data_IF_945959059089
#
_entry.id   IF_945959059089
#
_cell.length_a   1.000
_cell.length_b   1.000
_cell.length_c   1.000
_cell.angle_alpha   90.00
_cell.angle_beta   90.00
_cell.angle_gamma   90.00
#
_symmetry.space_group_name_H-M   'P 1'
#
loop_
_entity.id
_entity.type
_entity.pdbx_description
1 polymer ?
#
# COMPACT_ATOMS: atom_id res chain seq x y z
N UNK A 1 10.95 -7.22 -15.38
CA UNK A 1 10.77 -7.91 -13.92
C UNK A 1 9.85 -6.49 -13.02
N UNK A 2 9.12 -6.91 -12.25
CA UNK A 2 8.84 -6.14 -10.97
C UNK A 2 9.26 -6.21 -9.90
N UNK A 3 9.24 -4.79 -8.46
CA UNK A 3 10.20 -5.12 -7.40
C UNK A 3 9.95 -4.25 -6.63
N UNK A 4 9.64 -4.74 -5.11
CA UNK A 4 9.64 -3.45 -4.08
C UNK A 4 10.56 -3.99 -2.93
N UNK A 5 10.65 -3.07 -2.51
CA UNK A 5 12.00 -3.00 -2.01
C UNK A 5 11.53 -2.13 -0.30
N UNK A 6 12.09 -2.38 1.35
CA UNK A 6 12.24 -2.30 2.25
C UNK A 6 13.32 -1.72 2.72
N UNK A 7 13.85 -0.36 2.96
CA UNK A 7 15.19 -0.47 3.83
C UNK A 7 15.08 0.57 4.50
N UNK A 8 15.87 -0.36 5.86
CA UNK A 8 15.48 0.06 7.31
C UNK A 8 17.02 0.24 7.75
N UNK A 9 17.22 1.60 8.76
CA UNK A 9 18.34 2.24 9.30
C UNK A 9 18.46 1.31 10.41
N UNK A 10 19.68 1.07 10.08
CA UNK A 10 20.38 0.13 11.25
C UNK A 10 20.00 0.73 13.06
N UNK A 11 19.93 1.58 12.97
CA UNK A 11 19.53 2.59 14.00
C UNK A 11 17.82 2.44 14.42
N UNK A 12 17.17 1.53 13.95
CA UNK A 12 16.16 0.89 14.16
C UNK A 12 15.89 0.09 14.67
N UNK A 13 15.40 -0.14 15.81
CA UNK A 13 15.44 -1.37 16.91
C UNK A 13 14.36 -2.18 16.33
N UNK A 14 14.18 -2.95 15.24
CA UNK A 14 13.43 -4.03 15.16
C UNK A 14 13.70 -5.14 15.06
N UNK A 15 12.57 -6.16 15.61
CA UNK A 15 13.17 -7.23 16.64
C UNK A 15 12.04 -8.41 15.86
N UNK A 16 12.43 -9.56 15.61
CA UNK A 16 11.47 -10.76 14.91
C UNK A 16 10.70 -10.57 13.94
N UNK A 17 11.73 -9.71 12.70
CA UNK A 17 11.48 -9.41 11.96
C UNK A 17 10.63 -10.88 10.75
N UNK A 18 10.08 -10.62 10.24
CA UNK A 18 8.97 -11.45 9.74
C UNK A 18 8.69 -11.13 8.00
N UNK A 19 8.70 -11.60 7.40
CA UNK A 19 8.45 -10.93 6.24
C UNK A 19 7.90 -11.97 4.93
N UNK A 20 6.38 -11.01 4.34
CA UNK A 20 5.66 -11.69 3.58
C UNK A 20 5.88 -11.31 2.04
N UNK A 21 6.35 -12.17 1.33
CA UNK A 21 6.39 -11.61 -0.45
C UNK A 21 4.93 -12.18 -1.23
N UNK A 22 4.91 -10.89 -2.18
CA UNK A 22 4.42 -11.19 -3.33
C UNK A 22 5.02 -12.16 -4.78
N UNK A 23 4.16 -13.22 -4.79
CA UNK A 23 4.87 -13.91 -6.24
C UNK A 23 5.57 -13.06 -7.23
N UNK A 24 4.81 -12.38 -7.57
CA UNK A 24 5.12 -11.19 -8.75
C UNK A 24 5.88 -10.23 -8.06
N UNK A 25 6.48 -9.83 -6.87
CA UNK A 25 7.17 -8.44 -6.85
C UNK A 25 6.11 -7.37 -6.54
N UNK A 26 5.41 -7.21 -6.61
CA UNK A 26 4.10 -6.45 -6.70
C UNK A 26 3.99 -5.58 -4.82
N UNK A 27 4.30 -6.55 -4.09
CA UNK A 27 4.15 -5.88 -2.51
C UNK A 27 4.81 -7.01 -1.56
N UNK A 28 5.32 -5.96 -0.55
CA UNK A 28 6.58 -6.52 0.92
C UNK A 28 5.73 -6.22 1.89
N UNK A 29 5.28 -7.60 2.63
CA UNK A 29 4.83 -7.04 3.93
C UNK A 29 6.52 -7.22 5.06
N UNK A 30 6.39 -6.31 6.03
CA UNK A 30 8.07 -6.49 6.83
C UNK A 30 7.01 -6.25 7.99
N UNK A 31 7.06 -7.53 8.85
CA UNK A 31 6.21 -7.00 10.22
C UNK A 31 7.72 -7.70 11.41
N UNK A 32 7.69 -6.92 12.26
CA UNK A 32 8.23 -6.56 13.26
C UNK A 32 8.02 -5.88 14.42
N UNK A 33 8.84 -6.17 15.90
CA UNK A 33 8.33 -5.44 16.94
C UNK A 33 9.17 -4.22 16.86
N UNK A 34 8.83 -3.05 17.41
CA UNK A 34 9.11 -1.64 17.93
C UNK A 34 9.21 -1.65 19.32
N UNK A 35 9.85 -2.10 20.45
CA UNK A 35 9.70 -2.47 21.84
C UNK A 35 8.48 -3.08 21.99
N UNK A 36 7.61 -2.68 22.50
CA UNK A 36 6.48 -3.64 22.86
C UNK A 36 5.25 -3.34 21.87
N UNK A 37 5.74 -2.99 20.89
CA UNK A 37 4.48 -2.59 19.48
C UNK A 37 4.86 -3.57 18.37
N UNK A 38 3.67 -4.71 17.89
CA UNK A 38 4.13 -5.18 16.87
C UNK A 38 3.84 -3.89 15.33
N UNK A 39 4.81 -3.82 14.89
CA UNK A 39 4.52 -3.19 13.58
C UNK A 39 4.57 -2.95 12.61
N UNK A 40 3.79 -3.60 11.02
CA UNK A 40 3.61 -3.89 9.83
C UNK A 40 3.89 -2.78 8.47
N UNK A 41 4.86 -3.05 8.10
CA UNK A 41 5.42 -1.95 7.24
C UNK A 41 5.17 -2.84 5.54
N UNK A 42 4.43 -1.83 4.75
CA UNK A 42 4.31 -2.77 3.72
C UNK A 42 4.89 -1.79 2.30
N UNK A 43 5.73 -2.48 1.62
CA UNK A 43 6.06 -1.26 0.24
C UNK A 43 5.05 -1.90 -0.64
N UNK A 44 4.39 -1.11 -1.50
CA UNK A 44 3.55 -1.59 -2.78
C UNK A 44 3.20 -1.03 -4.24
N UNK A 45 3.51 -1.77 -5.36
CA UNK A 45 3.62 -1.15 -6.60
C UNK A 45 2.28 -1.73 -7.30
N UNK A 46 1.29 -1.17 -7.13
CA UNK A 46 -0.09 -1.79 -7.97
C UNK A 46 0.39 -1.75 -9.55
N UNK A 47 -0.56 -2.78 -9.89
CA UNK A 47 -0.25 -2.64 -11.61
C UNK A 47 -0.59 -1.58 -12.07
N UNK A 48 -0.72 -1.22 -13.28
CA UNK A 48 -1.06 0.04 -13.92
C UNK A 48 -2.16 -0.13 -14.74
N UNK A 49 -2.92 -1.40 -14.48
CA UNK A 49 -3.84 -1.33 -15.43
C UNK A 49 -4.74 -2.12 -14.29
N UNK A 50 -6.16 -2.01 -14.62
CA UNK A 50 -7.31 -2.41 -13.07
C UNK A 50 -6.96 -3.88 -13.18
N UNK A 51 -6.59 -4.69 -11.91
CA UNK A 51 -6.45 -6.17 -11.50
C UNK A 51 -7.02 -5.98 -10.25
N UNK A 52 -8.22 -6.57 -10.49
CA UNK A 52 -9.24 -6.88 -9.00
C UNK A 52 -8.65 -7.86 -7.90
N UNK A 53 -8.43 -8.64 -8.79
CA UNK A 53 -7.58 -10.24 -8.27
C UNK A 53 -6.13 -9.98 -7.34
N UNK A 54 -5.72 -8.54 -7.88
CA UNK A 54 -4.33 -7.44 -7.36
C UNK A 54 -4.99 -7.07 -6.03
N UNK A 55 -5.93 -5.91 -5.70
CA UNK A 55 -6.74 -5.40 -4.87
C UNK A 55 -7.03 -6.50 -3.93
N UNK A 56 -7.64 -7.64 -4.18
CA UNK A 56 -8.42 -8.68 -3.16
C UNK A 56 -7.56 -9.68 -2.22
N UNK A 57 -6.42 -9.78 -3.54
CA UNK A 57 -5.13 -10.53 -2.34
C UNK A 57 -4.71 -9.42 -2.06
N UNK A 58 -4.22 -8.50 -2.21
CA UNK A 58 -3.30 -7.19 -0.88
C UNK A 58 -4.43 -7.22 0.14
N UNK A 59 -6.05 -7.58 0.34
CA UNK A 59 -6.80 -7.03 1.37
C UNK A 59 -6.84 -8.02 2.12
N UNK A 60 -6.73 -9.57 1.18
CA UNK A 60 -6.55 -10.55 2.01
C UNK A 60 -5.40 -10.61 3.01
N UNK A 61 -4.17 -10.28 2.71
CA UNK A 61 -2.97 -10.68 3.68
C UNK A 61 -2.98 -9.18 4.49
N UNK A 62 -3.82 -8.10 4.11
CA UNK A 62 -3.68 -7.18 4.84
C UNK A 62 -5.02 -7.23 6.04
N UNK A 63 -6.12 -8.31 5.92
CA UNK A 63 -6.63 -8.49 7.04
C UNK A 63 -5.86 -9.58 7.86
N UNK A 64 -4.98 -10.20 7.72
CA UNK A 64 -4.54 -11.80 7.73
C UNK A 64 -3.70 -10.79 9.11
N UNK A 65 -2.60 -9.56 8.92
CA UNK A 65 -2.11 -9.19 10.23
C UNK A 65 -2.15 -9.31 11.18
N UNK A 66 -1.37 -9.78 12.25
CA UNK A 66 -2.03 -9.67 13.66
C UNK A 66 -1.78 -8.13 14.48
N UNK A 67 -1.39 -7.16 13.93
CA UNK A 67 -1.68 -6.25 14.28
C UNK A 67 -2.36 -5.14 14.02
N UNK A 68 -2.89 -4.21 14.05
CA UNK A 68 -3.88 -2.67 13.55
C UNK A 68 -2.75 -1.50 13.30
N UNK A 69 -1.18 -1.63 13.79
CA UNK A 69 -0.37 -0.69 13.65
C UNK A 69 0.63 -1.49 12.02
N UNK A 70 -0.20 -0.18 10.92
CA UNK A 70 0.29 -0.51 9.92
C UNK A 70 0.57 0.93 8.63
N UNK A 71 1.96 0.60 8.23
CA UNK A 71 2.22 1.63 7.41
C UNK A 71 2.44 0.77 6.03
N UNK A 72 1.56 1.81 4.87
CA UNK A 72 1.55 1.24 4.05
C UNK A 72 2.16 2.30 2.56
N UNK A 73 3.11 2.16 2.14
CA UNK A 73 4.00 3.19 1.55
C UNK A 73 4.01 2.50 0.14
N UNK A 74 3.50 3.42 -1.41
CA UNK A 74 4.04 2.64 -2.23
C UNK A 74 3.40 3.47 -3.41
N UNK A 75 3.36 2.50 -4.91
CA UNK A 75 2.91 3.69 -5.71
C UNK A 75 1.44 2.79 -5.65
N UNK A 76 0.23 3.39 -5.88
CA UNK A 76 -1.14 2.55 -6.09
C UNK A 76 -1.48 2.61 -7.83
N UNK A 77 -0.80 3.59 -8.08
CA UNK A 77 -1.04 3.67 -9.91
C UNK A 77 -2.78 4.05 -9.81
N UNK A 78 -2.92 5.23 -8.73
CA UNK A 78 -4.53 5.03 -8.51
C UNK A 78 -4.09 6.77 -8.12
N UNK A 79 -5.43 7.83 -8.61
CA UNK A 79 -5.80 8.75 -7.77
C UNK A 79 -6.35 8.77 -6.65
N UNK A 80 -6.11 9.41 -6.08
CA UNK A 80 -7.25 8.90 -4.41
C UNK A 80 -8.20 9.79 -4.48
N UNK A 81 -7.85 11.29 -4.48
CA UNK A 81 -8.75 12.27 -4.85
C UNK A 81 -8.57 13.30 -5.95
N UNK A 82 -9.07 13.42 -7.19
CA UNK A 82 -8.90 14.01 -8.06
C UNK A 82 -9.12 15.50 -7.39
N UNK A 83 -9.69 16.00 -7.04
CA UNK A 83 -10.42 16.92 -6.04
C UNK A 83 -8.62 17.83 -5.56
N UNK A 84 -8.36 17.02 -4.68
CA UNK A 84 -6.95 16.66 -3.80
C UNK A 84 -5.83 17.26 -4.63
N UNK A 85 -5.72 16.50 -5.50
CA UNK A 85 -4.97 15.84 -6.40
C UNK A 85 -4.58 16.79 -7.21
N UNK A 86 -5.36 18.09 -7.47
CA UNK A 86 -5.99 18.66 -8.35
C UNK A 86 -4.80 19.93 -7.89
N UNK A 87 -3.13 19.84 -9.25
CA UNK A 87 -2.29 20.98 -9.18
C UNK A 87 -3.49 22.01 -10.17
N UNK A 88 -3.87 23.15 -9.56
CA UNK A 88 -4.63 24.54 -10.29
C UNK A 88 -3.55 25.04 -11.11
N UNK A 89 -4.13 24.48 -12.62
CA UNK A 89 -3.82 24.88 -13.71
C UNK A 89 -4.45 25.03 -14.62
N UNK A 90 -5.15 26.85 -15.19
CA UNK A 90 -6.36 26.49 -15.90
C UNK A 90 -6.71 25.48 -16.88
N UNK A 91 -8.03 25.08 -16.86
CA UNK A 91 -8.82 24.39 -17.25
C UNK A 91 -8.76 22.81 -17.94
N UNK A 92 -7.82 22.03 -17.47
CA UNK A 92 -7.48 21.09 -17.23
C UNK A 92 -8.19 19.79 -16.84
N UNK A 93 -8.71 18.96 -17.57
CA UNK A 93 -9.38 17.46 -17.27
C UNK A 93 -8.79 16.79 -16.36
N UNK A 94 -9.95 16.55 -14.90
CA UNK A 94 -8.70 15.49 -13.77
C UNK A 94 -8.09 14.51 -14.16
N UNK A 95 -6.77 14.65 -13.81
CA UNK A 95 -6.29 13.34 -13.79
C UNK A 95 -6.89 11.91 -12.88
N UNK A 96 -7.12 10.84 -13.69
CA UNK A 96 -7.88 9.89 -13.54
C UNK A 96 -7.45 8.68 -14.22
N UNK A 97 -6.92 7.65 -13.47
CA UNK A 97 -6.37 6.60 -13.62
C UNK A 97 -7.65 5.71 -13.49
N UNK A 98 -6.90 4.23 -14.23
CA UNK A 98 -7.85 3.03 -14.53
C UNK A 98 -8.42 2.58 -13.49
N UNK A 99 -7.55 2.08 -12.34
CA UNK A 99 -7.91 1.72 -10.75
C UNK A 99 -8.42 2.71 -10.18
N UNK A 100 -9.30 4.11 -10.34
CA UNK A 100 -9.46 4.92 -9.29
C UNK A 100 -10.98 4.22 -8.01
N UNK A 101 -11.07 3.74 -9.21
CA UNK A 101 -12.76 2.85 -8.51
C UNK A 101 -12.05 1.47 -7.66
N UNK A 102 -11.23 0.72 -8.09
CA UNK A 102 -10.75 -0.51 -7.57
C UNK A 102 -10.25 -0.12 -5.81
N UNK A 103 -9.47 1.14 -5.80
CA UNK A 103 -8.79 2.08 -5.20
C UNK A 103 -9.44 2.53 -4.10
N UNK A 104 -10.42 3.00 -4.47
CA UNK A 104 -11.47 3.96 -3.40
C UNK A 104 -12.11 2.67 -2.68
N UNK A 105 -12.75 1.65 -3.80
CA UNK A 105 -13.39 0.40 -2.66
C UNK A 105 -12.84 0.53 -1.94
N UNK A 106 -11.09 -0.09 -2.34
CA UNK A 106 -10.39 -0.35 -1.15
C UNK A 106 -10.42 0.01 0.06
N UNK A 107 -9.69 1.37 -0.12
CA UNK A 107 -9.50 1.80 1.41
C UNK A 107 -10.89 2.10 2.29
N UNK A 108 -12.09 2.40 1.48
CA UNK A 108 -13.55 2.41 2.35
C UNK A 108 -13.60 1.02 3.01
N UNK A 109 -13.50 0.02 2.32
CA UNK A 109 -13.63 -1.34 3.35
C UNK A 109 -12.49 -1.46 4.15
N UNK A 110 -11.93 -1.13 3.86
CA UNK A 110 -10.25 -1.29 5.03
C UNK A 110 -10.29 -0.18 6.04
N UNK A 111 -11.11 0.54 6.26
CA UNK A 111 -11.12 1.89 7.41
C UNK A 111 -9.74 2.50 7.50
N UNK A 112 -8.76 2.27 6.34
CA UNK A 112 -7.63 3.14 6.43
C UNK A 112 -8.07 4.70 5.67
N UNK A 113 -7.92 5.09 7.03
CA UNK A 113 -8.53 7.06 6.66
C UNK A 113 -7.30 7.62 6.87
N UNK A 114 -6.63 8.98 6.01
CA UNK A 114 -5.63 9.06 6.50
C UNK A 114 -5.63 10.02 7.61
#
# INVERSE_FOLDING_TARGET
MKGVAILLRTSCPLEDITALKDPLGRFLFLTAYVGTTVLSICSLYAPSAPDATFWENFRTHLAGLTTKHVIIGGDCNATQSAIADRRVHNGGTPATTCNDKLFTTFLNDTSFID
#
